data_IF_781647354731
#
_entry.id   IF_781647354731
#
_cell.length_a   1.000
_cell.length_b   1.000
_cell.length_c   1.000
_cell.angle_alpha   90.00
_cell.angle_beta   90.00
_cell.angle_gamma   90.00
#
_symmetry.space_group_name_H-M   'P 1'
#
loop_
_entity.id
_entity.type
_entity.pdbx_description
1 polymer ?
#
# COMPACT_ATOMS: atom_id res chain seq x y z
N UNK A 1 -0.56 21.70 20.89
CA UNK A 1 -0.93 20.44 21.63
C UNK A 1 0.13 19.74 22.74
N UNK A 2 -1.01 18.94 23.25
CA UNK A 2 -0.41 18.59 24.53
C UNK A 2 0.66 17.61 24.24
N UNK A 3 1.92 17.65 24.95
CA UNK A 3 3.19 16.62 24.82
C UNK A 3 2.92 15.12 24.19
N UNK A 4 1.97 14.65 25.54
CA UNK A 4 1.30 12.98 25.08
C UNK A 4 0.77 12.71 23.50
N UNK A 5 -0.11 13.44 23.47
CA UNK A 5 -0.96 13.23 21.88
C UNK A 5 0.12 13.49 20.84
N UNK A 6 1.38 14.65 21.18
CA UNK A 6 2.34 14.54 19.98
C UNK A 6 3.26 12.70 19.82
N UNK A 7 3.09 12.14 21.33
CA UNK A 7 4.47 11.35 21.76
C UNK A 7 3.34 10.00 21.21
N UNK A 8 1.96 9.81 21.27
CA UNK A 8 0.80 8.93 21.18
C UNK A 8 1.02 8.71 19.25
N UNK A 9 0.34 10.44 18.41
CA UNK A 9 0.69 10.76 17.08
C UNK A 9 1.94 9.40 16.84
N UNK A 10 3.27 10.10 16.94
CA UNK A 10 4.75 9.44 16.90
C UNK A 10 4.62 7.26 16.31
N UNK A 11 4.28 7.30 17.93
CA UNK A 11 4.33 5.86 18.02
C UNK A 11 2.97 5.38 17.28
N UNK A 12 2.12 5.77 17.09
CA UNK A 12 1.13 5.13 16.41
C UNK A 12 1.38 5.14 14.95
N UNK A 13 2.01 6.65 14.64
CA UNK A 13 2.58 6.52 12.93
C UNK A 13 3.50 5.50 12.71
N UNK A 14 4.36 5.24 13.49
CA UNK A 14 5.76 4.42 13.44
C UNK A 14 5.05 2.95 13.56
N UNK A 15 4.02 2.71 14.03
CA UNK A 15 3.51 1.23 14.06
C UNK A 15 2.80 1.46 13.08
N UNK A 16 2.11 1.85 12.30
CA UNK A 16 1.22 1.74 11.14
C UNK A 16 1.95 2.04 10.15
N UNK A 17 3.37 2.88 10.01
CA UNK A 17 4.25 2.31 8.78
C UNK A 17 4.79 0.93 8.82
N UNK A 18 5.16 0.40 10.43
CA UNK A 18 5.64 -1.37 9.76
C UNK A 18 4.95 -2.32 9.66
N UNK A 19 3.51 -2.31 9.43
CA UNK A 19 2.12 -2.97 9.56
C UNK A 19 1.57 -2.71 8.19
N UNK A 20 1.91 -1.40 7.65
CA UNK A 20 1.90 -1.05 6.07
C UNK A 20 3.37 -1.63 5.40
N UNK A 21 4.24 -0.78 5.62
CA UNK A 21 5.57 -1.59 4.58
C UNK A 21 5.62 -3.02 4.94
N UNK A 22 5.85 -3.71 6.38
CA UNK A 22 5.99 -4.76 6.46
C UNK A 22 5.17 -5.63 5.52
N UNK A 23 3.34 -5.12 5.68
CA UNK A 23 2.47 -5.80 4.93
C UNK A 23 3.01 -6.20 3.60
N UNK A 24 3.27 -5.03 2.93
CA UNK A 24 3.22 -4.94 1.05
C UNK A 24 4.71 -5.80 1.06
N UNK A 25 5.61 -5.32 1.34
CA UNK A 25 6.57 -5.87 1.53
C UNK A 25 6.70 -7.46 1.36
N UNK A 26 6.22 -8.25 2.57
CA UNK A 26 5.62 -9.64 2.52
C UNK A 26 5.16 -9.95 1.72
N UNK A 27 3.97 -9.50 1.25
CA UNK A 27 3.01 -9.68 -0.04
C UNK A 27 3.75 -9.80 -1.57
N UNK A 28 5.09 -8.54 -1.68
CA UNK A 28 5.80 -8.93 -3.01
C UNK A 28 7.21 -9.67 -3.08
N UNK A 29 7.79 -9.84 -1.79
CA UNK A 29 8.82 -10.50 -2.07
C UNK A 29 8.93 -11.83 -1.19
N UNK A 30 7.60 -12.44 -0.64
CA UNK A 30 7.54 -13.56 -0.10
C UNK A 30 6.54 -14.31 -0.37
N UNK A 31 5.21 -13.74 -0.52
CA UNK A 31 4.16 -14.72 -0.69
C UNK A 31 3.76 -14.39 -2.34
N UNK A 32 4.21 -13.53 -2.94
CA UNK A 32 4.03 -13.12 -4.71
C UNK A 32 5.10 -14.53 -4.62
N UNK A 33 6.47 -14.43 -4.91
CA UNK A 33 7.00 -15.29 -5.64
C UNK A 33 6.59 -17.03 -4.95
N UNK A 34 6.05 -17.38 -3.46
CA UNK A 34 5.22 -18.80 -3.29
C UNK A 34 4.38 -18.99 -4.44
N UNK A 35 3.59 -18.14 -4.63
CA UNK A 35 2.06 -18.13 -5.55
C UNK A 35 2.81 -18.52 -6.83
N UNK A 36 4.21 -18.38 -7.00
CA UNK A 36 4.88 -18.06 -8.81
C UNK A 36 5.32 -19.72 -8.86
N UNK A 37 5.79 -20.25 -7.67
CA UNK A 37 6.48 -21.27 -7.39
C UNK A 37 5.29 -22.08 -7.22
N UNK A 38 3.97 -22.21 -7.12
CA UNK A 38 3.06 -23.29 -6.95
C UNK A 38 3.20 -23.40 -5.55
N UNK A 39 3.76 -23.07 -4.60
CA UNK A 39 4.03 -23.13 -2.88
C UNK A 39 2.66 -22.74 -2.48
N UNK A 40 2.44 -21.76 -2.80
CA UNK A 40 1.30 -21.37 -2.35
C UNK A 40 0.02 -21.58 -3.43
N UNK A 41 -1.22 -21.38 -3.54
CA UNK A 41 -2.41 -22.00 -4.01
C UNK A 41 -3.12 -20.83 -4.12
N UNK A 42 -3.72 -20.55 -5.24
CA UNK A 42 -4.52 -19.25 -5.76
C UNK A 42 -5.55 -19.06 -4.71
N UNK A 43 -6.29 -19.77 -3.66
CA UNK A 43 -7.02 -19.43 -2.86
C UNK A 43 -6.23 -19.29 -2.02
N UNK A 44 -5.40 -19.55 -1.13
CA UNK A 44 -4.68 -19.06 0.18
C UNK A 44 -3.93 -17.63 -0.10
N UNK A 45 -3.72 -17.66 -1.72
CA UNK A 45 -3.25 -15.63 -1.73
C UNK A 45 -4.42 -15.13 -1.77
N UNK A 46 -5.51 -15.63 -2.33
CA UNK A 46 -6.66 -14.01 -2.07
C UNK A 46 -7.06 -14.27 -0.37
N UNK A 47 -7.32 -15.33 0.31
CA UNK A 47 -7.31 -15.17 1.62
C UNK A 47 -6.16 -14.77 2.62
N UNK A 48 -5.26 -14.49 1.78
CA UNK A 48 -4.09 -13.76 2.37
C UNK A 48 -4.33 -12.37 2.44
N UNK A 49 -4.81 -11.74 1.58
CA UNK A 49 -5.13 -10.26 0.62
C UNK A 49 -6.06 -10.08 1.56
N UNK A 50 -7.42 -11.19 1.19
CA UNK A 50 -8.38 -10.81 1.91
C UNK A 50 -8.30 -10.25 3.66
N UNK A 51 -7.25 -10.83 4.42
CA UNK A 51 -7.22 -10.43 5.57
C UNK A 51 -6.38 -9.40 5.95
N UNK A 52 -5.12 -9.61 5.08
CA UNK A 52 -4.54 -8.13 4.78
C UNK A 52 -5.00 -6.79 4.67
N UNK A 53 -6.61 -6.79 4.02
CA UNK A 53 -6.81 -5.49 3.46
C UNK A 53 -7.36 -4.23 4.43
N UNK A 54 -7.86 -5.36 5.45
CA UNK A 54 -8.38 -3.94 6.46
C UNK A 54 -7.08 -3.27 7.44
N UNK A 55 -6.39 -3.95 7.43
CA UNK A 55 -5.20 -3.99 8.66
C UNK A 55 -4.11 -2.72 7.39
N UNK A 56 -3.78 -2.81 6.13
CA UNK A 56 -3.61 -2.00 5.12
C UNK A 56 -4.14 -0.60 4.92
N UNK A 57 -5.54 -0.99 4.89
CA UNK A 57 -6.34 0.32 4.71
C UNK A 57 -6.29 1.19 5.97
N UNK A 58 -6.63 0.64 6.97
CA UNK A 58 -6.42 0.80 8.46
C UNK A 58 -5.10 1.97 8.88
N UNK A 59 -3.91 1.04 8.40
CA UNK A 59 -2.85 1.97 8.40
C UNK A 59 -2.70 2.98 8.05
N UNK A 60 -2.98 2.58 6.81
CA UNK A 60 -3.25 4.20 5.34
C UNK A 60 -3.77 5.41 6.25
N UNK A 61 -4.85 4.95 6.17
CA UNK A 61 -6.05 6.46 7.80
C UNK A 61 -5.35 6.70 8.56
N UNK A 62 -4.45 6.12 9.14
CA UNK A 62 -3.85 6.39 10.58
C UNK A 62 -2.27 7.11 10.38
N UNK A 63 -2.20 6.49 9.21
CA UNK A 63 -0.85 7.05 8.86
C UNK A 63 -0.62 8.92 8.01
N UNK A 64 -1.93 8.70 7.72
CA UNK A 64 -2.41 10.28 7.00
C UNK A 64 -3.20 11.50 8.16
N UNK A 65 -3.94 10.58 9.30
CA UNK A 65 -4.23 11.45 10.47
C UNK A 65 -2.62 11.51 11.11
N UNK A 66 -2.06 10.52 11.91
CA UNK A 66 -0.90 10.52 12.39
C UNK A 66 0.40 12.09 11.71
N UNK A 67 0.27 11.31 10.73
CA UNK A 67 1.34 12.66 9.68
C UNK A 67 0.70 13.79 9.59
N UNK A 68 -0.17 14.17 9.38
CA UNK A 68 -0.56 15.60 9.67
C UNK A 68 -0.84 16.25 10.68
N UNK A 69 -0.48 15.77 12.25
CA UNK A 69 -0.53 16.09 13.61
C UNK A 69 0.57 16.32 13.74
N UNK A 70 2.21 15.64 13.06
CA UNK A 70 3.35 15.47 13.35
C UNK A 70 3.73 16.87 12.05
N UNK A 71 3.08 17.11 11.30
CA UNK A 71 3.53 17.97 10.16
C UNK A 71 3.26 19.47 11.23
N UNK A 72 2.10 19.72 11.35
CA UNK A 72 1.44 21.08 11.86
C UNK A 72 2.05 21.10 13.44
N UNK A 73 2.38 20.66 14.09
CA UNK A 73 3.38 20.63 15.44
C UNK A 73 4.88 20.69 15.00
N UNK A 74 5.63 20.16 13.87
CA UNK A 74 6.90 21.30 13.21
C UNK A 74 7.10 22.49 13.12
N UNK A 75 7.97 22.49 14.00
CA UNK A 75 9.13 24.00 13.71
C UNK A 75 9.11 24.58 12.78
N UNK A 76 9.64 23.96 11.67
CA UNK A 76 9.49 24.17 9.84
C UNK A 76 7.70 24.53 9.15
N UNK A 77 6.88 24.50 10.04
CA UNK A 77 5.79 24.40 9.46
C UNK A 77 5.37 25.98 9.25
N UNK A 78 5.43 26.47 7.82
CA UNK A 78 4.84 27.64 7.74
C UNK A 78 3.60 27.46 7.12
N UNK A 79 2.82 26.66 6.83
CA UNK A 79 1.29 26.62 6.27
C UNK A 79 1.55 25.55 5.40
N UNK A 80 0.18 24.71 4.70
CA UNK A 80 0.33 24.03 4.00
C UNK A 80 0.87 24.17 2.40
N UNK A 81 0.45 25.73 1.66
CA UNK A 81 0.77 25.70 0.57
C UNK A 81 2.52 26.90 0.87
N UNK A 82 2.84 26.73 1.58
CA UNK A 82 4.20 27.19 2.25
C UNK A 82 5.43 26.62 1.32
N UNK A 83 5.68 26.40 -0.18
CA UNK A 83 7.08 25.89 -0.65
C UNK A 83 8.29 26.77 -0.49
N UNK A 84 8.77 27.16 0.26
CA UNK A 84 9.59 28.23 0.32
C UNK A 84 11.03 27.38 1.11
N UNK A 85 11.24 26.42 1.89
CA UNK A 85 11.94 25.64 2.22
C UNK A 85 12.29 24.14 2.16
N UNK A 86 13.51 23.86 2.16
CA UNK A 86 13.74 22.48 1.64
C UNK A 86 12.71 21.40 2.60
N UNK A 87 12.74 21.52 4.02
CA UNK A 87 11.89 21.06 4.56
C UNK A 87 10.44 20.89 4.23
N UNK A 88 9.85 21.65 3.26
CA UNK A 88 8.64 21.68 2.47
C UNK A 88 8.52 21.35 0.86
N UNK A 89 9.43 21.19 0.41
CA UNK A 89 9.91 20.33 -0.65
C UNK A 89 9.71 18.85 -0.32
N UNK A 90 10.40 18.15 0.95
CA UNK A 90 10.33 16.96 1.52
C UNK A 90 9.45 16.53 1.83
N UNK A 91 7.94 17.48 2.62
CA UNK A 91 7.00 17.53 3.01
C UNK A 91 6.28 17.39 1.67
N UNK A 92 6.28 17.83 0.70
CA UNK A 92 5.61 17.94 -0.78
C UNK A 92 5.78 16.54 -1.14
N UNK A 93 7.05 15.95 -1.30
CA UNK A 93 7.15 14.97 -1.84
C UNK A 93 6.75 13.69 -0.90
N UNK A 94 6.52 13.92 0.05
CA UNK A 94 5.92 12.77 0.98
C UNK A 94 4.27 12.55 0.57
N UNK A 95 3.87 13.97 0.72
CA UNK A 95 2.42 13.99 0.16
C UNK A 95 1.95 13.27 -1.05
N UNK A 96 2.98 13.21 -2.23
CA UNK A 96 2.62 13.24 -3.34
C UNK A 96 2.76 11.28 -3.35
N UNK A 97 4.00 11.06 -2.73
CA UNK A 97 4.43 9.78 -2.58
C UNK A 97 3.15 9.10 -2.32
N UNK A 98 2.65 9.40 -0.95
CA UNK A 98 1.44 8.98 -0.04
C UNK A 98 0.32 8.50 -0.97
N UNK A 99 -0.16 9.62 -1.49
CA UNK A 99 -1.14 10.08 -2.68
C UNK A 99 -1.39 8.51 -3.62
N UNK A 100 0.41 8.92 -4.42
CA UNK A 100 0.46 7.15 -4.91
C UNK A 100 0.40 5.99 -4.29
N UNK A 101 0.56 6.05 -3.28
CA UNK A 101 0.40 4.56 -2.67
C UNK A 101 -1.42 4.51 -2.34
N UNK A 102 -1.92 5.35 -2.44
CA UNK A 102 -3.35 5.06 -1.63
C UNK A 102 -4.17 5.19 -3.26
N UNK A 103 -3.49 5.46 -4.27
CA UNK A 103 -4.18 5.29 -5.72
C UNK A 103 -3.89 3.69 -6.28
N UNK A 104 -2.53 3.71 -5.57
CA UNK A 104 -2.01 1.85 -6.20
C UNK A 104 -2.74 1.38 -5.11
N UNK A 105 -3.15 0.74 -3.83
CA UNK A 105 -3.60 0.46 -2.74
C UNK A 105 -5.09 0.22 -3.67
N UNK A 106 -5.92 1.65 -4.04
CA UNK A 106 -7.14 1.54 -4.31
C UNK A 106 -7.29 0.64 -5.74
N UNK A 107 -6.50 0.99 -6.70
CA UNK A 107 -6.17 -0.09 -8.14
C UNK A 107 -6.51 -0.61 -7.71
N UNK A 108 -5.58 -1.92 -7.02
CA UNK A 108 -5.39 -3.23 -7.11
C UNK A 108 -6.91 -3.97 -5.58
N UNK A 109 -7.22 -3.47 -5.30
CA UNK A 109 -8.57 -3.34 -4.32
C UNK A 109 -9.71 -3.38 -5.69
N UNK A 110 -10.02 -2.52 -6.03
CA UNK A 110 -11.36 -2.04 -6.51
C UNK A 110 -11.13 -2.27 -8.44
N UNK A 111 -10.39 -2.49 -8.75
CA UNK A 111 -9.97 -3.15 -10.17
C UNK A 111 -9.22 -4.05 -10.18
N UNK A 112 -8.18 -4.59 -9.23
CA UNK A 112 -7.25 -5.75 -9.93
C UNK A 112 -7.94 -7.04 -9.30
N UNK A 113 -7.95 -7.06 -8.17
CA UNK A 113 -8.46 -8.06 -6.68
C UNK A 113 -10.28 -8.78 -7.66
N UNK A 114 -10.89 -7.71 -7.91
CA UNK A 114 -12.03 -8.30 -8.98
C UNK A 114 -12.31 -9.05 -9.71
N UNK A 115 -11.35 -7.88 -11.03
CA UNK A 115 -11.18 -8.89 -12.42
C UNK A 115 -10.01 -10.45 -12.38
N UNK A 116 -8.94 -10.23 -11.41
CA UNK A 116 -8.42 -12.07 -11.23
C UNK A 116 -9.72 -12.99 -10.56
N UNK A 117 -10.77 -12.38 -9.83
CA UNK A 117 -11.62 -13.34 -8.85
C UNK A 117 -12.52 -13.83 -10.16
N UNK A 118 -12.89 -12.69 -11.03
CA UNK A 118 -14.33 -13.15 -11.81
C UNK A 118 -13.03 -13.97 -13.21
N UNK A 119 -12.36 -13.98 -13.72
CA UNK A 119 -11.15 -14.35 -14.56
C UNK A 119 -10.97 -15.71 -13.52
N UNK A 120 -10.83 -16.17 -12.26
CA UNK A 120 -11.12 -17.26 -12.04
C UNK A 120 -12.32 -18.32 -11.69
N UNK A 121 -13.21 -17.30 -12.04
CA UNK A 121 -14.57 -18.58 -12.35
C UNK A 121 -14.79 -19.03 -14.21
N UNK A 122 -14.33 -17.56 -14.80
CA UNK A 122 -14.45 -18.38 -16.25
C UNK A 122 -13.20 -19.14 -16.64
N UNK A 123 -11.99 -19.33 -15.83
CA UNK A 123 -11.08 -20.29 -16.18
C UNK A 123 -11.60 -21.67 -16.03
N UNK A 124 -12.49 -22.30 -15.73
CA UNK A 124 -13.24 -23.32 -15.46
C UNK A 124 -14.15 -23.92 -16.71
N UNK A 125 -14.49 -22.92 -17.68
CA UNK A 125 -15.13 -22.90 -19.10
C UNK A 125 -14.63 -22.69 -19.69
N UNK A 126 -12.97 -21.91 -19.91
CA UNK A 126 -12.29 -21.68 -21.08
C UNK A 126 -11.11 -21.26 -20.71
N UNK A 127 -10.15 -22.42 -20.25
CA UNK A 127 -8.89 -22.41 -19.25
C UNK A 127 -8.02 -21.65 -20.14
N UNK A 128 -7.79 -21.88 -21.58
CA UNK A 128 -6.65 -21.58 -22.50
C UNK A 128 -6.65 -20.19 -22.54
N UNK A 129 -7.76 -19.28 -22.69
CA UNK A 129 -8.09 -18.03 -22.68
C UNK A 129 -7.93 -17.67 -21.42
N UNK A 130 -8.09 -18.13 -20.11
CA UNK A 130 -7.88 -17.68 -18.85
C UNK A 130 -6.91 -17.44 -18.56
N UNK A 131 -6.18 -18.56 -19.03
CA UNK A 131 -4.05 -18.10 -18.37
C UNK A 131 -3.10 -17.31 -19.02
N UNK A 132 -3.76 -16.82 -20.61
CA UNK A 132 -3.21 -15.93 -21.10
C UNK A 132 -3.39 -14.07 -19.78
N UNK A 133 -4.80 -14.76 -20.05
CA UNK A 133 -5.18 -13.34 -19.09
C UNK A 133 -4.90 -13.27 -18.00
N UNK A 134 -4.58 -14.30 -16.56
CA UNK A 134 -4.42 -14.63 -15.88
C UNK A 134 -2.44 -14.07 -15.60
N UNK A 135 -1.71 -14.65 -16.50
CA UNK A 135 -0.47 -14.07 -16.69
C UNK A 135 -0.45 -12.09 -16.76
N UNK A 136 -1.26 -11.98 -17.27
CA UNK A 136 -1.05 -10.68 -17.85
C UNK A 136 -1.70 -9.86 -16.48
N UNK A 137 -2.66 -10.25 -16.03
CA UNK A 137 -2.92 -9.47 -14.48
C UNK A 137 -2.02 -9.92 -13.58
N UNK A 138 -1.56 -10.96 -13.43
CA UNK A 138 -0.43 -11.19 -12.46
C UNK A 138 0.70 -10.75 -12.44
N UNK A 139 1.28 -10.47 -13.92
CA UNK A 139 2.19 -8.89 -13.87
C UNK A 139 2.08 -8.04 -13.76
N UNK A 140 0.97 -7.60 -13.40
CA UNK A 140 0.12 -6.06 -13.12
C UNK A 140 0.43 -5.93 -11.76
N UNK A 141 0.07 -7.04 -11.03
CA UNK A 141 -0.22 -7.13 -9.62
C UNK A 141 1.15 -6.81 -9.48
N UNK A 142 2.13 -7.83 -9.39
CA UNK A 142 3.78 -7.88 -9.25
C UNK A 142 4.11 -6.51 -9.35
N UNK A 143 3.90 -5.51 -10.80
CA UNK A 143 4.93 -4.77 -10.99
C UNK A 143 3.94 -3.42 -9.82
N UNK A 144 2.67 -2.98 -9.37
CA UNK A 144 1.69 -2.52 -8.35
C UNK A 144 2.27 -2.61 -6.95
N UNK A 145 2.52 -3.88 -6.50
CA UNK A 145 3.00 -4.14 -5.52
C UNK A 145 4.49 -3.73 -5.38
N UNK A 146 5.45 -3.86 -6.12
CA UNK A 146 6.48 -3.12 -6.41
C UNK A 146 6.80 -1.62 -6.18
N UNK A 147 5.99 -0.64 -7.27
CA UNK A 147 5.79 0.37 -7.38
C UNK A 147 5.33 0.66 -5.80
N UNK A 148 4.69 0.19 -5.24
CA UNK A 148 4.31 0.65 -4.00
C UNK A 148 4.82 0.20 -2.77
N UNK A 149 5.95 -0.44 -2.82
CA UNK A 149 6.91 -0.41 -1.81
C UNK A 149 8.10 0.72 -2.30
N UNK A 150 8.05 0.98 -3.42
CA UNK A 150 9.19 2.10 -4.02
C UNK A 150 8.91 3.25 -3.03
N UNK A 151 7.33 3.56 -3.66
CA UNK A 151 6.65 4.75 -2.89
C UNK A 151 6.53 4.45 -1.54
N UNK A 152 6.51 3.32 -0.97
CA UNK A 152 6.69 4.06 0.56
C UNK A 152 8.31 4.02 1.38
N UNK A 153 9.13 3.42 0.26
CA UNK A 153 10.59 3.90 0.73
C UNK A 153 10.68 5.51 0.89
N UNK A 154 9.85 5.97 -0.50
CA UNK A 154 10.38 7.54 -0.86
C UNK A 154 9.31 8.32 0.89
N UNK A 155 9.06 7.41 1.42
CA UNK A 155 7.91 8.57 2.46
C UNK A 155 8.63 8.30 3.81
N UNK A 156 9.43 7.47 3.95
CA UNK A 156 10.81 7.31 5.12
C UNK A 156 11.80 8.18 5.14
#
# INVERSE_FOLDING_TARGET
MTFWILVASYWVHLLSTVIWLGGIALMAFIAWPALRQGTLSSNQWFALQKRFLPWVNGSLVLLLITGFIQMTNDENYNGFLAIDSLWAWAMLLKHVAYVGMVALTAYLQFALYPAMTRLALVAEARPEMAAAERDKLAGQESRFLRLNVVCAMAVL
#
